data_IF_066736012824
#
_entry.id   IF_066736012824
#
_cell.length_a   1.000
_cell.length_b   1.000
_cell.length_c   1.000
_cell.angle_alpha   90.00
_cell.angle_beta   90.00
_cell.angle_gamma   90.00
#
_symmetry.space_group_name_H-M   'P 1'
#
loop_
_entity.id
_entity.type
_entity.pdbx_description
1 polymer ?
#
# COMPACT_ATOMS: atom_id res chain seq x y z
N UNK A 1 20.47 24.30 -1.77
CA UNK A 1 20.82 23.21 -1.80
C UNK A 1 19.46 21.82 -1.88
N UNK A 2 19.18 21.52 -2.94
CA UNK A 2 18.16 20.25 -3.23
C UNK A 2 18.01 19.19 -2.38
N UNK A 3 17.13 19.15 -1.23
CA UNK A 3 16.94 17.78 -0.53
C UNK A 3 17.01 16.93 -1.40
N UNK A 4 17.57 16.16 -1.65
CA UNK A 4 18.13 14.71 -2.21
C UNK A 4 16.37 14.04 -2.28
N UNK A 5 15.41 13.86 -2.86
CA UNK A 5 14.34 12.88 -2.29
C UNK A 5 14.94 11.77 -1.48
N UNK A 6 14.00 11.58 -0.02
CA UNK A 6 14.35 10.83 0.77
C UNK A 6 13.95 8.94 0.65
N UNK A 7 13.45 9.11 -0.97
CA UNK A 7 13.33 7.66 -1.24
C UNK A 7 14.45 6.87 -1.87
N UNK A 8 14.40 5.75 -1.00
CA UNK A 8 15.70 4.08 -0.71
C UNK A 8 14.50 3.36 -1.91
N UNK A 9 13.69 2.97 -2.02
CA UNK A 9 13.15 2.13 -3.24
C UNK A 9 12.81 2.51 -4.58
N UNK A 10 13.04 1.87 -5.59
CA UNK A 10 12.56 2.47 -7.11
C UNK A 10 10.77 2.14 -6.82
N UNK A 11 10.43 2.92 -7.77
CA UNK A 11 8.82 2.82 -8.18
C UNK A 11 8.85 3.52 -9.92
N UNK A 12 7.77 2.92 -10.56
CA UNK A 12 7.28 3.30 -11.85
C UNK A 12 6.49 3.65 -12.17
N UNK A 13 5.68 4.32 -12.91
CA UNK A 13 4.64 4.34 -12.97
C UNK A 13 3.98 2.76 -14.11
N UNK A 14 2.41 2.97 -13.63
CA UNK A 14 2.16 2.12 -14.66
C UNK A 14 1.76 1.82 -15.93
N UNK A 15 1.64 0.46 -16.10
CA UNK A 15 1.68 0.45 -18.16
C UNK A 15 0.51 0.24 -18.04
N UNK A 16 -0.24 1.12 -18.67
CA UNK A 16 -2.02 0.67 -18.89
C UNK A 16 -2.07 0.05 -20.26
N UNK A 17 -1.06 -0.85 -20.92
CA UNK A 17 -1.36 -1.99 -22.10
C UNK A 17 -1.10 -3.19 -21.47
N UNK A 18 -0.51 -3.39 -20.44
CA UNK A 18 -0.39 -4.68 -19.63
C UNK A 18 -0.82 -4.66 -17.83
N UNK A 19 -1.44 -3.76 -17.61
CA UNK A 19 -2.24 -3.93 -16.14
C UNK A 19 -2.86 -2.83 -15.96
N UNK A 20 -4.01 -2.45 -17.10
CA UNK A 20 -5.25 -2.38 -17.16
C UNK A 20 -6.05 -2.82 -16.15
N UNK A 21 -5.85 -4.00 -15.71
CA UNK A 21 -7.20 -4.93 -14.90
C UNK A 21 -6.54 -4.36 -13.37
N UNK A 22 -5.43 -3.67 -13.12
CA UNK A 22 -5.13 -3.45 -11.62
C UNK A 22 -6.32 -1.89 -11.79
N UNK A 23 -6.30 -1.07 -12.78
CA UNK A 23 -6.74 0.30 -12.26
C UNK A 23 -8.44 -0.40 -12.20
N UNK A 24 -9.33 -0.99 -12.97
CA UNK A 24 -10.53 -1.52 -13.03
C UNK A 24 -10.82 -2.33 -11.20
N UNK A 25 -10.22 -3.06 -11.53
CA UNK A 25 -10.10 -3.83 -9.97
C UNK A 25 -10.13 -2.95 -8.78
N UNK A 26 -8.69 -1.97 -8.70
CA UNK A 26 -8.93 -0.51 -7.81
C UNK A 26 -10.39 0.23 -7.82
N UNK A 27 -11.13 -0.11 -8.83
CA UNK A 27 -11.96 1.32 -9.35
C UNK A 27 -13.52 0.60 -8.14
N UNK A 28 -13.56 -1.02 -8.68
CA UNK A 28 -14.02 -1.74 -8.32
C UNK A 28 -14.19 -1.69 -6.71
N UNK A 29 -13.29 -2.00 -6.19
CA UNK A 29 -12.94 -1.77 -4.67
C UNK A 29 -13.09 -0.50 -4.12
N UNK A 30 -12.63 0.50 -4.96
CA UNK A 30 -13.07 2.03 -4.44
C UNK A 30 -14.94 2.01 -4.12
N UNK A 31 -15.35 1.34 -5.48
CA UNK A 31 -17.19 1.68 -5.64
C UNK A 31 -17.65 0.78 -4.22
N UNK A 32 -17.16 -0.14 -3.39
CA UNK A 32 -17.44 -0.95 -2.16
C UNK A 32 -17.42 0.28 -1.30
N UNK A 33 -16.60 1.36 -1.53
CA UNK A 33 -16.74 2.14 0.20
C UNK A 33 -17.73 3.26 0.34
N UNK A 34 -17.95 3.92 1.15
CA UNK A 34 -19.20 4.81 1.62
C UNK A 34 -18.14 6.28 0.54
N UNK A 35 -19.44 6.87 0.47
CA UNK A 35 -19.44 8.27 -0.78
C UNK A 35 -18.36 8.72 -0.09
N UNK A 36 -17.75 9.20 1.14
CA UNK A 36 -16.52 9.93 1.72
C UNK A 36 -15.46 9.09 1.41
N UNK A 37 -15.35 8.17 1.55
CA UNK A 37 -13.92 7.56 1.38
C UNK A 37 -13.44 6.69 -0.39
N UNK A 38 -15.12 6.95 -0.73
CA UNK A 38 -15.15 6.69 -2.62
C UNK A 38 -14.52 7.64 -3.38
N UNK A 39 -14.10 9.17 -2.69
CA UNK A 39 -13.83 10.40 -3.36
C UNK A 39 -12.59 11.06 -2.94
N UNK A 40 -12.46 10.12 -1.80
CA UNK A 40 -10.89 10.86 -0.83
C UNK A 40 -9.98 9.40 -0.85
N UNK A 41 -9.13 10.19 -0.62
CA UNK A 41 -7.73 9.05 0.35
C UNK A 41 -6.87 8.56 -0.85
N UNK A 42 -5.52 8.68 -0.23
CA UNK A 42 -5.11 7.52 -1.38
C UNK A 42 -5.43 5.91 -1.27
N UNK A 43 -5.26 5.04 -2.28
CA UNK A 43 -5.73 3.84 -2.40
C UNK A 43 -4.81 2.92 -3.08
N UNK A 44 -4.58 1.83 -2.65
CA UNK A 44 -3.77 1.55 -2.97
C UNK A 44 -3.92 -0.55 -3.12
N UNK A 45 -3.12 -1.00 -4.04
CA UNK A 45 -3.91 -2.67 -4.19
C UNK A 45 -2.75 -3.48 -4.02
N UNK A 46 -2.20 -4.51 -3.53
CA UNK A 46 -1.29 -5.59 -3.80
C UNK A 46 -1.66 -6.83 -4.12
N UNK A 47 -1.01 -7.10 -5.74
CA UNK A 47 -1.33 -8.50 -6.18
C UNK A 47 -0.39 -9.28 -5.76
N UNK A 48 -0.78 -10.35 -4.47
CA UNK A 48 0.25 -11.17 -3.69
C UNK A 48 0.14 -12.60 -4.29
N UNK A 49 1.46 -13.01 -4.61
CA UNK A 49 1.56 -14.50 -5.28
C UNK A 49 2.92 -15.46 -4.46
N UNK A 50 2.38 -15.30 -2.57
CA UNK A 50 3.37 -15.84 -2.34
C UNK A 50 3.08 -17.13 -1.50
N UNK A 51 4.24 -17.96 -1.57
CA UNK A 51 3.95 -19.02 -0.67
C UNK A 51 4.09 -18.91 1.17
N UNK A 52 2.89 -19.76 1.63
CA UNK A 52 1.97 -19.33 2.70
C UNK A 52 1.37 -18.17 3.16
N UNK A 53 1.17 -17.57 1.85
CA UNK A 53 -0.14 -16.31 2.13
C UNK A 53 -1.04 -17.19 1.40
N UNK A 54 -2.67 -17.14 1.87
CA UNK A 54 -3.56 -17.84 0.79
C UNK A 54 -4.61 -16.72 0.18
N UNK A 55 -4.33 -15.38 1.00
CA UNK A 55 -4.60 -14.29 0.35
C UNK A 55 -4.15 -13.45 -0.96
N UNK A 56 -4.28 -13.57 -1.84
CA UNK A 56 -4.37 -12.64 -3.36
C UNK A 56 -4.29 -11.26 -3.34
N UNK A 57 -4.87 -11.01 -2.56
CA UNK A 57 -5.04 -9.72 -3.22
C UNK A 57 -5.21 -8.72 -1.86
N UNK A 58 -4.69 -7.40 -1.69
CA UNK A 58 -4.67 -6.62 -0.09
C UNK A 58 -4.68 -5.28 -0.87
N UNK A 59 -5.25 -4.41 0.00
CA UNK A 59 -5.98 -2.94 -0.30
C UNK A 59 -5.76 -2.06 0.73
N UNK A 60 -5.68 -1.05 0.43
CA UNK A 60 -6.04 -0.48 1.85
C UNK A 60 -6.41 1.06 1.44
N UNK A 61 -6.59 2.12 2.12
CA UNK A 61 -7.64 3.12 1.76
C UNK A 61 -6.63 3.92 3.28
N UNK A 62 -6.24 5.17 3.00
CA UNK A 62 -5.46 6.53 3.48
C UNK A 62 -6.19 6.82 4.83
N UNK A 63 -7.23 7.02 5.12
CA UNK A 63 -8.12 7.81 5.57
C UNK A 63 -9.10 6.40 6.98
N UNK A 64 -8.71 5.15 6.12
CA UNK A 64 -9.13 4.32 7.08
C UNK A 64 -8.51 3.47 7.19
N UNK A 65 -8.52 3.97 9.55
CA UNK A 65 -7.52 3.28 9.91
C UNK A 65 -7.96 1.81 10.56
N UNK A 66 -9.27 1.90 10.96
CA UNK A 66 -10.14 0.90 11.60
C UNK A 66 -11.80 0.82 11.07
N UNK A 67 -12.41 -0.35 10.45
CA UNK A 67 -13.43 -0.76 10.43
C UNK A 67 -14.40 -0.07 11.78
N UNK A 68 -15.80 0.19 11.24
CA UNK A 68 -16.48 0.22 12.13
C UNK A 68 -18.15 0.58 11.00
N UNK A 69 -19.23 0.05 11.45
CA UNK A 69 -20.20 -0.17 10.74
C UNK A 69 -20.31 -0.80 9.19
N UNK A 70 -21.07 0.30 8.77
CA UNK A 70 -21.74 -0.06 7.23
C UNK A 70 -20.13 -0.31 6.59
N UNK A 71 -18.79 -0.10 6.69
CA UNK A 71 -17.19 -0.21 6.32
C UNK A 71 -17.58 -1.61 6.43
N UNK A 72 -17.46 -2.45 7.94
CA UNK A 72 -17.15 -3.35 8.12
C UNK A 72 -17.47 -4.51 7.11
N UNK A 73 -18.95 -4.60 6.70
CA UNK A 73 -19.91 -5.17 5.97
C UNK A 73 -19.38 -5.31 4.52
N UNK A 74 -18.59 -4.35 4.06
CA UNK A 74 -18.61 -4.12 2.57
C UNK A 74 -17.29 -4.07 2.09
N UNK A 75 -16.34 -4.20 3.03
CA UNK A 75 -14.91 -4.07 2.59
C UNK A 75 -14.41 -5.16 3.89
N UNK A 76 -14.62 -5.73 4.31
CA UNK A 76 -14.25 -6.65 6.27
C UNK A 76 -12.50 -7.02 5.82
N UNK A 77 -12.18 -6.95 4.24
CA UNK A 77 -10.74 -7.43 4.09
C UNK A 77 -9.83 -6.37 3.91
N UNK A 78 -10.22 -5.38 4.16
CA UNK A 78 -9.20 -4.24 3.81
C UNK A 78 -7.83 -3.77 5.03
N UNK A 79 -6.52 -3.73 4.48
CA UNK A 79 -5.47 -3.54 5.40
C UNK A 79 -5.75 -2.21 6.07
N UNK A 80 -5.66 -2.55 7.18
CA UNK A 80 -5.73 -1.30 8.56
C UNK A 80 -4.46 -1.11 9.13
N UNK A 81 -4.97 0.12 9.61
CA UNK A 81 -3.51 0.10 10.45
C UNK A 81 -3.07 -0.54 11.94
N UNK A 82 -1.85 -1.10 11.39
CA UNK A 82 -1.59 -1.84 12.70
C UNK A 82 -0.97 -1.31 14.10
N UNK A 83 -1.59 -2.07 14.87
CA UNK A 83 -1.53 -1.77 16.54
C UNK A 83 0.26 -2.20 16.90
N UNK A 84 0.73 -3.27 16.29
CA UNK A 84 1.75 -3.65 16.32
C UNK A 84 2.62 -4.04 14.89
N UNK A 85 2.99 -2.78 14.47
CA UNK A 85 3.94 -3.04 13.31
C UNK A 85 5.31 -3.49 12.87
N UNK A 86 5.47 -4.83 12.36
CA UNK A 86 6.58 -5.42 11.92
C UNK A 86 7.49 -4.28 11.65
N UNK A 87 7.41 -3.07 10.74
CA UNK A 87 7.84 -1.95 10.17
C UNK A 87 7.47 -0.82 10.54
N UNK A 88 8.19 0.35 11.11
CA UNK A 88 7.46 1.53 11.81
C UNK A 88 7.59 2.40 10.61
N UNK A 89 6.85 3.26 10.48
CA UNK A 89 6.73 4.30 9.68
C UNK A 89 7.25 5.60 10.75
N UNK A 90 8.51 6.36 9.75
CA UNK A 90 8.25 7.78 10.11
C UNK A 90 7.71 8.65 9.64
N UNK A 91 8.80 10.26 9.81
CA UNK A 91 7.71 11.26 9.43
C UNK A 91 7.97 11.72 8.09
N UNK A 92 6.90 12.28 7.44
CA UNK A 92 7.65 12.51 5.95
C UNK A 92 6.51 13.84 5.80
N UNK A 93 6.97 15.00 5.11
CA UNK A 93 6.43 16.22 4.41
C UNK A 93 5.19 15.43 3.87
N UNK A 94 3.89 15.90 4.00
CA UNK A 94 2.66 16.02 2.62
C UNK A 94 3.21 17.42 1.90
N UNK A 95 2.26 17.27 0.61
CA UNK A 95 2.81 18.25 -0.41
C UNK A 95 2.42 19.89 0.03
N UNK A 96 2.15 19.98 0.94
CA UNK A 96 2.53 21.43 2.03
C UNK A 96 3.60 21.81 3.00
N UNK A 97 4.32 20.90 2.87
CA UNK A 97 5.39 20.90 3.61
C UNK A 97 5.25 20.59 5.18
N UNK A 98 4.00 20.08 5.30
CA UNK A 98 3.64 19.62 6.71
C UNK A 98 4.11 17.89 7.39
N UNK A 99 5.34 18.00 7.81
CA UNK A 99 5.86 16.55 8.82
C UNK A 99 4.55 15.79 9.49
N UNK A 100 3.77 14.56 9.35
CA UNK A 100 3.73 13.96 10.49
C UNK A 100 4.19 12.14 9.90
N UNK A 101 3.56 11.36 10.82
CA UNK A 101 3.71 10.54 11.02
C UNK A 101 3.58 9.74 9.75
N UNK A 102 3.67 9.05 8.94
CA UNK A 102 3.38 8.36 7.65
C UNK A 102 2.77 6.64 8.27
N UNK A 103 1.85 6.43 9.16
CA UNK A 103 1.36 5.59 9.73
C UNK A 103 -0.22 5.15 9.46
N UNK A 104 -0.65 5.78 8.36
CA UNK A 104 -2.39 5.85 7.61
C UNK A 104 -1.63 5.48 6.88
N UNK A 105 -0.48 6.18 6.17
CA UNK A 105 -0.03 5.63 4.16
C UNK A 105 -0.38 4.15 3.98
N UNK A 106 -0.88 4.08 2.67
CA UNK A 106 -1.90 2.76 1.91
C UNK A 106 -1.04 1.49 2.28
N UNK A 107 0.62 2.09 1.79
CA UNK A 107 1.90 1.11 1.50
C UNK A 107 2.24 0.23 2.86
N UNK A 108 2.65 1.43 3.86
CA UNK A 108 2.86 1.11 5.19
C UNK A 108 1.46 0.01 5.56
N UNK A 109 0.18 -0.04 5.41
CA UNK A 109 -0.81 -0.85 5.99
C UNK A 109 -0.37 -2.42 4.93
N UNK A 110 -0.67 -2.07 4.16
CA UNK A 110 -0.77 -3.64 2.87
C UNK A 110 0.80 -3.88 3.35
N UNK A 111 1.84 -3.79 3.63
CA UNK A 111 3.24 -4.35 4.11
C UNK A 111 3.46 -5.15 5.17
N UNK A 112 2.49 -4.15 6.16
CA UNK A 112 2.80 -4.55 7.73
C UNK A 112 1.34 -5.77 7.91
N UNK A 113 0.47 -5.37 7.33
CA UNK A 113 -0.49 -6.74 6.92
C UNK A 113 0.15 -8.00 6.57
N UNK A 114 0.61 -7.79 5.28
CA UNK A 114 1.29 -9.17 4.58
C UNK A 114 2.55 -9.47 5.52
N UNK A 115 3.15 -8.74 6.39
CA UNK A 115 4.49 -9.42 6.91
C UNK A 115 4.01 -9.69 8.34
N UNK A 116 2.64 -9.57 8.71
CA UNK A 116 2.24 -10.36 9.96
C UNK A 116 1.80 -11.68 9.55
N UNK A 117 1.07 -11.82 8.32
CA UNK A 117 0.92 -13.26 7.75
C UNK A 117 2.10 -13.93 7.76
N UNK A 118 3.11 -13.16 7.34
CA UNK A 118 4.03 -14.08 6.70
C UNK A 118 5.23 -14.59 8.56
N UNK A 119 5.21 -13.35 9.22
CA UNK A 119 5.95 -13.76 10.65
C UNK A 119 7.28 -13.89 10.38
N UNK A 120 7.23 -15.17 11.03
CA UNK A 120 9.19 -15.37 10.77
C UNK A 120 9.58 -15.88 9.47
N UNK A 121 8.94 -16.73 8.84
CA UNK A 121 9.11 -16.87 7.65
C UNK A 121 9.74 -16.18 6.45
N UNK A 122 11.40 -15.93 6.58
CA UNK A 122 11.99 -14.79 5.85
C UNK A 122 12.55 -15.54 4.39
N UNK A 123 12.29 -16.64 4.87
CA UNK A 123 12.49 -17.61 3.27
C UNK A 123 11.00 -17.84 2.46
N UNK A 124 10.52 -17.11 3.01
CA UNK A 124 8.77 -16.93 1.78
C UNK A 124 9.72 -16.42 0.71
N UNK A 125 8.57 -17.35 -0.49
CA UNK A 125 8.91 -17.30 -1.84
C UNK A 125 8.06 -16.46 -2.87
N UNK A 126 8.26 -15.82 -3.25
CA UNK A 126 6.86 -15.39 -4.80
C UNK A 126 7.46 -13.93 -5.08
N UNK A 127 5.81 -13.14 -5.45
CA UNK A 127 6.21 -11.86 -5.94
C UNK A 127 4.60 -11.17 -5.54
N UNK A 128 5.11 -10.10 -5.06
CA UNK A 128 4.18 -8.78 -4.95
C UNK A 128 3.94 -7.61 -6.05
N UNK A 129 3.08 -7.66 -6.54
CA UNK A 129 2.90 -6.25 -7.07
C UNK A 129 1.75 -5.11 -6.41
N UNK A 130 2.95 -3.97 -6.22
CA UNK A 130 1.68 -2.81 -5.31
C UNK A 130 1.92 -1.86 -5.68
N UNK A 131 0.60 -1.89 -6.58
CA UNK A 131 -0.12 -0.68 -7.25
C UNK A 131 -0.53 0.83 -5.80
N UNK A 132 0.11 1.67 -6.35
CA UNK A 132 -0.54 2.84 -5.35
C UNK A 132 -1.15 4.09 -6.31
N UNK A 133 -2.12 4.92 -6.06
CA UNK A 133 -2.40 6.24 -7.10
C UNK A 133 -1.68 7.19 -6.64
N UNK A 134 -1.21 7.48 -5.76
CA UNK A 134 0.03 8.63 -5.00
C UNK A 134 1.56 7.93 -5.14
N UNK A 135 2.54 8.33 -5.87
CA UNK A 135 3.89 8.11 -5.51
C UNK A 135 4.47 7.88 -4.11
N UNK A 136 5.14 7.11 -3.79
CA UNK A 136 5.39 6.80 -2.14
C UNK A 136 6.36 7.87 -2.24
N UNK A 137 6.11 8.22 -0.83
CA UNK A 137 6.93 9.49 0.02
C UNK A 137 8.37 8.64 0.87
N UNK A 138 8.98 9.31 1.47
CA UNK A 138 10.00 9.18 1.68
C UNK A 138 10.22 7.69 3.18
N UNK A 139 8.72 8.00 3.92
CA UNK A 139 8.44 6.91 5.00
C UNK A 139 8.05 5.42 4.30
N UNK A 140 7.18 5.87 3.01
CA UNK A 140 6.87 4.31 2.92
C UNK A 140 7.82 4.20 1.49
N UNK A 141 8.86 4.71 1.48
CA UNK A 141 10.15 4.16 0.34
C UNK A 141 11.11 3.43 1.35
N UNK A 142 11.31 3.63 2.58
CA UNK A 142 11.94 2.82 3.62
C UNK A 142 11.18 1.66 3.99
N UNK A 143 9.87 1.82 4.04
CA UNK A 143 8.77 0.86 4.72
C UNK A 143 9.24 -0.08 3.85
N UNK A 144 9.12 0.05 2.55
CA UNK A 144 9.34 -0.99 1.37
C UNK A 144 10.60 -1.83 1.01
N UNK A 145 11.84 -0.51 1.44
CA UNK A 145 13.17 -1.06 1.50
C UNK A 145 13.00 -2.10 2.41
N UNK A 146 12.66 -1.89 3.71
CA UNK A 146 12.88 -2.80 5.10
C UNK A 146 11.60 -3.93 4.68
N UNK A 147 11.24 -3.99 4.21
CA UNK A 147 10.21 -5.44 3.63
C UNK A 147 10.81 -5.84 2.74
N UNK A 148 11.65 -5.63 1.94
CA UNK A 148 12.45 -6.48 0.82
C UNK A 148 13.58 -6.99 1.40
N UNK A 149 14.13 -6.09 2.07
CA UNK A 149 15.19 -6.59 2.99
C UNK A 149 15.14 -7.95 4.03
N UNK A 150 13.80 -7.72 4.30
CA UNK A 150 13.34 -9.11 5.42
C UNK A 150 12.81 -10.42 4.81
N UNK A 151 12.19 -10.31 3.53
CA UNK A 151 11.90 -10.85 2.64
C UNK A 151 12.47 -11.22 1.18
N UNK A 152 13.63 -11.38 1.65
CA UNK A 152 14.56 -11.03 0.20
C UNK A 152 13.88 -11.89 -0.79
N UNK A 153 13.15 -13.05 -0.66
CA UNK A 153 12.91 -14.07 -1.58
C UNK A 153 11.75 -13.59 -2.18
N UNK A 154 11.31 -12.58 -1.77
CA UNK A 154 9.96 -11.94 -2.16
C UNK A 154 10.28 -11.01 -3.35
N UNK A 155 9.75 -11.10 -4.71
CA UNK A 155 9.87 -9.90 -5.35
C UNK A 155 9.09 -8.95 -5.64
N UNK A 156 9.46 -7.86 -4.99
CA UNK A 156 8.23 -6.60 -4.57
C UNK A 156 8.76 -5.49 -5.93
N UNK A 157 7.42 -5.54 -6.52
CA UNK A 157 7.48 -4.60 -7.42
C UNK A 157 6.68 -2.93 -7.10
N UNK A 158 6.75 -2.18 -7.29
CA UNK A 158 6.04 -0.49 -6.52
C UNK A 158 5.74 0.29 -8.19
N UNK A 159 4.15 0.35 -8.17
CA UNK A 159 4.05 0.60 -9.27
C UNK A 159 3.02 2.10 -8.89
N UNK A 160 2.91 2.98 -9.58
CA UNK A 160 1.82 4.28 -9.20
C UNK A 160 1.12 5.10 -10.33
N UNK A 161 0.22 5.74 -9.77
CA UNK A 161 -0.50 6.30 -11.21
C UNK A 161 -0.48 7.61 -11.32
N UNK A 162 0.87 8.43 -10.77
CA UNK A 162 1.40 9.49 -11.22
C UNK A 162 0.41 10.67 -10.52
N UNK A 163 -0.05 10.13 -9.24
CA UNK A 163 -0.88 11.00 -8.38
C UNK A 163 -2.29 11.25 -9.17
N UNK A 164 -2.46 10.44 -9.93
CA UNK A 164 -3.97 10.16 -10.70
C UNK A 164 -4.94 9.19 -9.63
N UNK A 165 -5.72 9.78 -9.40
CA UNK A 165 -7.08 9.21 -7.99
C UNK A 165 -7.78 8.70 -9.31
N UNK A 166 -8.22 7.29 -8.70
CA UNK A 166 -9.16 6.92 -9.78
C UNK A 166 -10.15 7.12 -8.80
N UNK A 167 -11.44 6.97 -9.59
CA UNK A 167 -12.93 7.45 -9.59
C UNK A 167 -13.63 5.66 -9.92
N UNK A 168 -14.38 5.26 -9.11
CA UNK A 168 -15.44 4.19 -9.24
C UNK A 168 -16.14 4.24 -10.36
#
# INVERSE_FOLDING_TARGET
MAKGTGKVYPTREIDIATEAHIIDRVKELRGKLTSGYKKSGNFALAEVDVKGIDKSEFFAQSSINELNGTLEERIADISLKPNNPTFKASKAADKNGIEYPRDSDTEYKILNDIANRLGNNTEAKGKIKLFTELDTCDSCSRVIAEFSKKYKNIELEVIHNNGNRLKP
#
